data_IF_066612444981
#
_entry.id   IF_066612444981
#
_cell.length_a   1.000
_cell.length_b   1.000
_cell.length_c   1.000
_cell.angle_alpha   90.00
_cell.angle_beta   90.00
_cell.angle_gamma   90.00
#
_symmetry.space_group_name_H-M   'P 1'
#
loop_
_entity.id
_entity.type
_entity.pdbx_description
1 polymer ?
#
# COMPACT_ATOMS: atom_id res chain seq x y z
N UNK A 1 -4.60 14.40 -37.87
CA UNK A 1 -5.36 12.94 -37.86
C UNK A 1 -6.36 13.02 -39.08
N UNK A 2 -6.49 12.02 -39.76
CA UNK A 2 -7.24 11.85 -40.95
C UNK A 2 -8.97 12.27 -40.66
N UNK A 3 -9.47 12.14 -39.62
CA UNK A 3 -10.80 12.11 -39.29
C UNK A 3 -11.38 12.89 -38.78
N UNK A 4 -10.67 14.10 -38.25
CA UNK A 4 -11.01 14.96 -37.27
C UNK A 4 -12.25 14.61 -35.68
N UNK A 5 -11.73 13.47 -35.25
CA UNK A 5 -12.42 12.92 -34.10
C UNK A 5 -12.13 13.53 -32.88
N UNK A 6 -13.41 13.72 -32.39
CA UNK A 6 -13.77 14.86 -30.83
C UNK A 6 -13.10 13.61 -29.79
N UNK A 7 -13.06 12.32 -29.85
CA UNK A 7 -12.47 11.49 -28.87
C UNK A 7 -11.65 10.72 -29.67
N UNK A 8 -10.45 10.65 -28.88
CA UNK A 8 -9.26 9.73 -29.48
C UNK A 8 -8.99 8.70 -28.16
N UNK A 9 -8.68 7.51 -28.61
CA UNK A 9 -9.16 6.24 -27.90
C UNK A 9 -7.48 5.83 -27.87
N UNK A 10 -6.88 5.57 -27.07
CA UNK A 10 -5.33 5.47 -27.27
C UNK A 10 -4.58 4.02 -26.28
N UNK A 11 -4.88 2.47 -26.74
CA UNK A 11 -4.63 1.72 -26.04
C UNK A 11 -2.63 1.38 -25.59
N UNK A 12 -2.65 1.31 -24.71
CA UNK A 12 -0.84 1.32 -24.21
C UNK A 12 0.17 2.00 -25.35
N UNK A 13 -0.02 3.61 -25.75
CA UNK A 13 0.17 4.00 -26.61
C UNK A 13 1.91 4.19 -26.56
N UNK A 14 2.62 3.66 -25.64
CA UNK A 14 3.88 3.70 -25.14
C UNK A 14 4.31 2.83 -25.02
N UNK A 15 3.77 1.53 -25.03
CA UNK A 15 3.97 0.05 -24.79
C UNK A 15 5.34 -0.24 -25.28
N UNK A 16 6.01 -0.24 -26.00
CA UNK A 16 7.18 -0.64 -27.20
C UNK A 16 7.97 0.88 -27.04
N UNK A 17 8.20 1.47 -26.77
CA UNK A 17 9.01 2.78 -26.88
C UNK A 17 10.04 3.24 -25.71
N UNK A 18 11.05 3.96 -26.24
CA UNK A 18 12.06 4.69 -25.44
C UNK A 18 11.74 5.39 -24.75
N UNK A 19 12.63 5.61 -23.76
CA UNK A 19 11.79 6.90 -22.76
C UNK A 19 11.66 8.39 -23.57
N UNK A 20 12.83 8.87 -24.38
CA UNK A 20 12.04 9.95 -25.54
C UNK A 20 11.33 9.95 -26.48
N UNK A 21 11.25 8.63 -27.34
CA UNK A 21 9.72 8.67 -27.59
C UNK A 21 8.69 8.45 -26.72
N UNK A 22 8.37 8.39 -26.02
CA UNK A 22 7.53 7.76 -25.13
C UNK A 22 6.83 9.14 -24.19
N UNK A 23 7.99 10.06 -24.33
CA UNK A 23 7.65 11.79 -23.55
C UNK A 23 7.32 12.36 -25.09
N UNK A 24 7.71 12.08 -26.10
CA UNK A 24 6.81 13.17 -27.20
C UNK A 24 5.72 12.46 -27.88
N UNK A 25 5.22 11.09 -27.42
CA UNK A 25 3.78 10.93 -27.76
C UNK A 25 2.97 11.43 -26.73
N UNK A 26 3.26 11.53 -25.51
CA UNK A 26 2.67 11.92 -24.15
C UNK A 26 2.44 13.51 -24.37
N UNK A 27 2.97 13.97 -24.35
CA UNK A 27 3.43 15.90 -25.10
C UNK A 27 2.49 16.05 -26.36
N UNK A 28 2.35 15.04 -27.03
CA UNK A 28 1.64 15.12 -28.40
C UNK A 28 0.41 14.96 -27.75
N UNK A 29 0.12 14.20 -27.21
CA UNK A 29 -1.71 13.73 -26.69
C UNK A 29 -1.96 14.79 -25.78
N UNK A 30 -1.14 15.20 -24.50
CA UNK A 30 -1.09 16.34 -23.69
C UNK A 30 -1.60 17.72 -24.83
N UNK A 31 -0.98 18.04 -25.80
CA UNK A 31 -1.23 18.99 -27.27
C UNK A 31 -2.78 18.99 -27.32
N UNK A 32 -3.10 17.67 -28.07
CA UNK A 32 -4.22 17.45 -28.34
C UNK A 32 -5.71 17.61 -27.58
N UNK A 33 -5.22 17.40 -26.29
CA UNK A 33 -6.30 17.38 -25.31
C UNK A 33 -6.42 19.23 -24.84
N UNK A 34 -5.07 19.55 -24.27
CA UNK A 34 -5.20 20.91 -24.56
C UNK A 34 -5.44 22.31 -25.20
N UNK A 35 -5.19 22.16 -26.38
CA UNK A 35 -4.84 22.92 -27.34
C UNK A 35 -6.33 22.40 -28.43
N UNK A 36 -6.41 21.58 -28.87
CA UNK A 36 -7.45 21.28 -30.09
C UNK A 36 -8.97 20.59 -28.82
N UNK A 37 -8.40 20.96 -27.88
CA UNK A 37 -10.09 20.57 -26.81
C UNK A 37 -10.83 19.00 -27.13
N UNK A 38 -9.80 18.07 -27.59
CA UNK A 38 -10.60 16.70 -27.61
C UNK A 38 -10.60 16.19 -26.33
N UNK A 39 -11.25 15.01 -26.23
CA UNK A 39 -11.28 14.05 -25.00
C UNK A 39 -10.39 13.29 -25.47
N UNK A 40 -9.25 12.49 -24.78
CA UNK A 40 -8.64 11.63 -24.93
C UNK A 40 -8.87 10.40 -23.83
N UNK A 41 -8.90 9.27 -24.07
CA UNK A 41 -9.40 8.30 -23.32
C UNK A 41 -8.14 7.18 -23.29
N UNK A 42 -7.15 6.99 -22.41
CA UNK A 42 -6.00 6.40 -22.51
C UNK A 42 -6.18 5.02 -21.76
N UNK A 43 -5.55 3.74 -22.02
CA UNK A 43 -5.27 2.84 -21.47
C UNK A 43 -3.80 2.45 -20.94
N UNK A 44 -3.46 2.37 -19.92
CA UNK A 44 -2.29 2.55 -19.52
C UNK A 44 -1.72 1.73 -18.15
N UNK A 45 -1.07 0.44 -18.35
CA UNK A 45 -0.31 0.42 -16.98
C UNK A 45 1.03 1.33 -16.41
N UNK A 46 1.55 2.31 -17.19
CA UNK A 46 2.16 2.65 -16.75
C UNK A 46 2.01 4.20 -15.53
N UNK A 47 2.17 4.09 -14.65
CA UNK A 47 2.00 4.80 -13.70
C UNK A 47 2.52 5.96 -13.94
N UNK A 48 3.40 6.80 -14.96
CA UNK A 48 4.45 7.83 -15.40
C UNK A 48 3.23 8.75 -15.85
N UNK A 49 1.94 8.08 -16.84
CA UNK A 49 0.74 8.45 -17.34
C UNK A 49 0.29 9.67 -16.84
N UNK A 50 -0.10 8.70 -15.40
CA UNK A 50 -1.30 9.90 -14.60
C UNK A 50 -1.35 11.13 -14.35
N UNK A 51 0.01 11.50 -14.60
CA UNK A 51 -0.10 12.89 -14.58
C UNK A 51 -0.73 13.38 -15.11
N UNK A 52 -0.70 13.18 -16.55
CA UNK A 52 -1.33 14.13 -17.93
C UNK A 52 -2.87 13.64 -18.05
N UNK A 53 -3.90 12.77 -16.83
CA UNK A 53 -4.94 12.56 -17.29
C UNK A 53 -5.59 13.80 -16.02
N UNK A 54 -6.70 14.34 -16.46
CA UNK A 54 -7.57 15.02 -15.38
C UNK A 54 -8.65 14.19 -14.70
N UNK A 55 -8.73 13.05 -15.12
CA UNK A 55 -9.53 12.10 -14.38
C UNK A 55 -8.80 10.07 -14.67
N UNK A 56 -8.57 9.33 -13.64
CA UNK A 56 -8.30 8.36 -13.54
C UNK A 56 -9.05 7.18 -13.02
N UNK A 57 -9.62 6.09 -14.00
CA UNK A 57 -10.13 5.07 -13.40
C UNK A 57 -9.26 3.93 -13.17
N UNK A 58 -9.23 3.25 -12.13
CA UNK A 58 -8.39 1.87 -12.09
C UNK A 58 -9.39 1.08 -12.13
N UNK A 59 -9.34 0.01 -12.95
CA UNK A 59 -10.10 -1.02 -13.24
C UNK A 59 -9.09 -2.84 -12.61
N UNK A 60 -10.37 -3.32 -12.35
CA UNK A 60 -9.80 -5.07 -11.69
C UNK A 60 -11.19 -5.39 -12.11
N UNK A 61 -10.35 -7.01 -13.01
CA UNK A 61 -11.55 -7.65 -13.14
C UNK A 61 -12.59 -7.21 -13.83
N UNK A 62 -12.17 -6.37 -14.74
CA UNK A 62 -13.56 -5.50 -15.52
C UNK A 62 -14.54 -5.00 -15.02
N UNK A 63 -13.83 -4.28 -14.03
CA UNK A 63 -14.74 -3.45 -12.79
C UNK A 63 -13.69 -2.32 -12.75
N UNK A 64 -14.33 -1.23 -12.62
CA UNK A 64 -14.26 0.03 -12.46
C UNK A 64 -14.03 0.00 -10.40
N UNK A 65 -12.67 -0.33 -10.42
CA UNK A 65 -12.62 -0.22 -8.57
C UNK A 65 -12.49 1.25 -8.06
N UNK A 66 -11.77 2.14 -8.48
CA UNK A 66 -11.49 3.46 -8.54
C UNK A 66 -11.94 4.56 -9.51
N UNK A 67 -12.03 5.78 -8.86
CA UNK A 67 -11.88 6.91 -9.67
C UNK A 67 -11.30 8.05 -8.62
N UNK A 68 -10.19 8.47 -9.57
CA UNK A 68 -9.07 9.52 -8.92
C UNK A 68 -9.88 11.04 -9.94
N UNK A 69 -10.02 12.63 -9.17
CA UNK A 69 -9.70 13.51 -9.83
C UNK A 69 -8.72 14.24 -10.06
N UNK A 70 -7.99 14.71 -11.05
CA UNK A 70 -7.01 15.70 -10.87
C UNK A 70 -6.75 16.50 -11.82
N UNK A 71 -8.21 17.90 -11.53
CA UNK A 71 -7.86 18.61 -12.28
C UNK A 71 -7.01 19.28 -12.73
N UNK A 72 -5.85 19.51 -12.15
CA UNK A 72 -4.59 20.51 -12.36
C UNK A 72 -3.47 19.79 -12.71
N UNK A 73 -3.74 18.41 -13.03
CA UNK A 73 -2.75 17.68 -13.61
C UNK A 73 -1.35 17.82 -13.03
N UNK A 74 -0.90 17.57 -12.21
CA UNK A 74 -0.25 17.62 -11.33
C UNK A 74 0.76 16.76 -11.84
N UNK A 75 2.18 17.03 -11.98
CA UNK A 75 3.29 16.10 -12.59
C UNK A 75 3.73 15.16 -11.71
N UNK A 76 3.65 14.32 -11.10
CA UNK A 76 3.99 13.35 -11.12
C UNK A 76 5.98 13.16 -10.84
N UNK A 77 6.85 13.46 -10.06
CA UNK A 77 8.15 13.33 -10.28
C UNK A 77 8.75 11.85 -10.32
N UNK A 78 9.11 11.81 -11.71
CA UNK A 78 9.58 10.50 -11.77
C UNK A 78 10.19 9.96 -10.58
N UNK A 79 10.52 8.59 -10.51
CA UNK A 79 11.33 8.42 -9.34
C UNK A 79 12.66 8.04 -10.35
N UNK A 80 13.77 8.37 -9.81
CA UNK A 80 15.21 8.48 -10.09
C UNK A 80 16.00 6.62 -10.05
N UNK A 81 16.19 6.41 -11.48
CA UNK A 81 16.96 5.17 -11.20
C UNK A 81 18.02 5.05 -10.24
N UNK A 82 17.92 3.95 -9.50
CA UNK A 82 18.37 3.44 -8.22
C UNK A 82 17.29 3.69 -7.09
N UNK A 83 16.66 4.27 -6.48
CA UNK A 83 15.98 4.63 -6.05
C UNK A 83 15.27 2.99 -5.80
N UNK A 84 15.55 2.62 -4.34
CA UNK A 84 14.96 1.17 -3.96
C UNK A 84 13.56 1.68 -3.12
N UNK A 85 12.60 0.77 -3.75
CA UNK A 85 11.38 0.60 -3.43
C UNK A 85 11.50 0.26 -1.62
N UNK A 86 11.10 0.57 -0.57
CA UNK A 86 11.50 -0.02 0.74
C UNK A 86 10.11 -0.73 1.06
N UNK A 87 8.88 0.35 0.52
CA UNK A 87 7.88 -0.21 1.72
C UNK A 87 6.80 -0.20 0.06
N UNK A 88 5.22 -0.98 0.64
CA UNK A 88 4.43 -0.75 -0.05
C UNK A 88 3.59 0.46 -0.57
N UNK A 89 3.91 1.48 0.68
CA UNK A 89 3.31 2.66 0.67
C UNK A 89 3.78 3.54 -0.50
N UNK A 90 5.72 3.32 -0.90
CA UNK A 90 5.68 3.89 -1.62
C UNK A 90 5.54 3.34 -3.22
N UNK A 91 4.84 2.30 -3.39
CA UNK A 91 4.09 1.42 -4.37
C UNK A 91 3.10 2.23 -4.50
N UNK A 92 2.71 2.23 -3.80
CA UNK A 92 0.70 2.58 -3.70
C UNK A 92 1.31 4.48 -4.22
N UNK A 93 2.28 5.00 -3.64
CA UNK A 93 2.49 6.73 -3.56
C UNK A 93 2.62 6.47 -5.37
N UNK A 94 3.38 6.00 -5.42
CA UNK A 94 3.54 5.90 -7.22
C UNK A 94 2.12 5.91 -8.28
N UNK A 95 1.04 4.33 -8.05
CA UNK A 95 -0.09 4.38 -8.19
C UNK A 95 -1.18 5.46 -8.17
N UNK A 96 -1.02 6.19 -6.74
CA UNK A 96 -1.71 7.23 -6.55
C UNK A 96 -1.38 8.92 -5.90
N UNK A 97 -0.18 8.96 -7.12
CA UNK A 97 0.60 10.42 -6.88
C UNK A 97 -0.01 11.79 -5.65
N UNK A 98 -1.56 11.68 -6.09
CA UNK A 98 -2.42 13.07 -5.34
C UNK A 98 -2.70 12.31 -4.49
N UNK A 99 -2.74 11.27 -3.34
CA UNK A 99 -3.25 10.93 -2.40
C UNK A 99 -2.40 11.21 -1.74
N UNK A 100 -2.95 11.28 -0.47
CA UNK A 100 -2.27 11.97 1.21
C UNK A 100 -1.45 10.39 1.30
N UNK A 101 -0.57 11.05 2.27
CA UNK A 101 0.05 9.53 2.84
C UNK A 101 -0.84 9.12 4.03
N UNK A 102 -1.76 9.84 4.27
CA UNK A 102 -3.02 8.96 5.38
C UNK A 102 -3.85 8.30 4.68
N UNK A 103 -3.73 8.70 3.40
CA UNK A 103 -5.16 8.11 2.20
C UNK A 103 -4.16 6.66 1.46
N UNK A 104 -3.17 6.70 1.40
CA UNK A 104 -2.41 5.12 0.82
C UNK A 104 -1.73 4.74 2.49
N UNK A 105 -2.29 4.69 3.28
CA UNK A 105 -2.39 4.12 4.46
C UNK A 105 -4.03 2.93 4.25
N UNK A 106 -4.50 3.93 4.70
CA UNK A 106 -6.00 3.47 4.36
C UNK A 106 -6.28 2.27 3.51
N UNK A 107 -5.35 3.19 2.14
CA UNK A 107 -6.19 1.76 0.52
C UNK A 107 -4.99 0.71 1.11
N UNK A 108 -3.57 0.70 1.47
CA UNK A 108 -2.77 -0.54 1.87
C UNK A 108 -3.79 -1.11 3.08
N UNK A 109 -4.34 -0.61 3.58
CA UNK A 109 -5.35 -1.58 4.63
C UNK A 109 -6.53 -2.45 4.28
N UNK A 110 -7.17 -1.35 2.91
CA UNK A 110 -8.19 -1.89 2.29
C UNK A 110 -7.53 -3.18 1.43
N UNK A 111 -6.62 -3.08 0.91
CA UNK A 111 -6.27 -4.27 0.51
C UNK A 111 -6.14 -5.06 0.45
N UNK A 112 -5.91 -5.23 1.84
CA UNK A 112 -5.19 -6.14 3.04
C UNK A 112 -6.40 -6.73 3.63
N UNK A 113 -7.46 -6.26 3.71
CA UNK A 113 -8.56 -6.55 4.41
C UNK A 113 -10.14 -7.23 3.50
N UNK A 114 -9.76 -7.08 2.18
CA UNK A 114 -10.82 -7.29 1.25
C UNK A 114 -9.94 -8.12 0.46
N UNK A 115 -11.38 -9.06 -0.31
CA UNK A 115 -11.80 -9.49 -1.11
C UNK A 115 -12.85 -9.71 -1.74
N UNK A 116 -12.87 -9.36 -3.37
CA UNK A 116 -14.19 -9.56 -4.16
C UNK A 116 -15.29 -8.82 -3.61
N UNK A 117 -14.81 -7.13 -3.30
CA UNK A 117 -15.95 -6.42 -2.41
C UNK A 117 -16.28 -5.27 -3.18
N UNK A 118 -17.17 -5.10 -3.82
CA UNK A 118 -17.52 -3.79 -4.70
C UNK A 118 -17.46 -2.49 -4.61
N UNK A 119 -17.19 -1.95 -5.25
CA UNK A 119 -16.76 -0.35 -5.44
C UNK A 119 -17.20 0.70 -4.21
N UNK A 120 -18.17 0.43 -4.41
CA UNK A 120 -19.46 0.85 -3.44
C UNK A 120 -18.80 0.52 -1.66
N UNK A 121 -18.57 -0.68 -1.42
CA UNK A 121 -18.05 -1.13 0.00
C UNK A 121 -16.77 -0.70 0.30
N UNK A 122 -16.10 -0.78 -0.80
CA UNK A 122 -14.41 -0.43 -0.59
C UNK A 122 -14.51 1.17 -0.28
N UNK A 123 -15.21 1.98 -0.89
CA UNK A 123 -14.76 3.67 -0.63
C UNK A 123 -15.87 3.57 0.78
N UNK A 124 -16.78 2.87 1.09
CA UNK A 124 -17.25 2.99 2.62
C UNK A 124 -16.48 2.44 3.71
N UNK A 125 -15.46 1.52 3.18
CA UNK A 125 -14.54 0.63 4.16
C UNK A 125 -13.82 1.82 4.49
N UNK A 126 -13.02 2.52 3.51
CA UNK A 126 -12.31 3.29 3.28
C UNK A 126 -12.41 4.53 4.35
N UNK A 127 -13.51 5.11 3.91
CA UNK A 127 -13.86 5.94 5.10
C UNK A 127 -13.62 5.89 6.78
N UNK A 128 -14.61 4.70 6.91
CA UNK A 128 -14.83 3.80 7.81
C UNK A 128 -13.21 3.86 8.71
N UNK A 129 -11.79 2.78 7.79
CA UNK A 129 -11.11 2.89 8.51
C UNK A 129 -10.26 4.33 8.77
N UNK A 130 -10.32 5.42 7.61
CA UNK A 130 -10.59 6.82 8.25
C UNK A 130 -10.54 7.19 9.67
N UNK A 131 -12.41 7.39 9.93
CA UNK A 131 -12.33 7.27 10.84
C UNK A 131 -12.11 6.95 12.32
N UNK A 132 -11.79 5.47 12.00
CA UNK A 132 -11.34 4.92 13.38
C UNK A 132 -9.92 5.22 13.75
N UNK A 133 -9.19 5.47 12.36
CA UNK A 133 -7.73 5.62 12.44
C UNK A 133 -7.05 7.74 13.50
N UNK A 134 -8.28 7.95 12.79
CA UNK A 134 -7.99 9.38 13.53
C UNK A 134 -8.84 9.32 15.11
N UNK A 135 -9.66 8.36 15.44
CA UNK A 135 -9.91 8.03 17.09
C UNK A 135 -11.12 8.92 16.93
N UNK A 136 -11.87 9.00 15.38
CA UNK A 136 -13.59 9.69 15.28
C UNK A 136 -14.20 8.85 15.90
N UNK A 137 -13.98 7.83 15.96
CA UNK A 137 -15.12 6.44 16.17
C UNK A 137 -13.95 5.54 16.65
N UNK A 138 -15.17 4.67 18.11
CA UNK A 138 -14.13 3.93 18.59
C UNK A 138 -14.37 2.42 18.20
N UNK A 139 -14.38 1.65 18.88
CA UNK A 139 -13.98 0.11 17.93
C UNK A 139 -15.26 -0.82 17.91
N UNK A 140 -16.34 -0.07 18.70
CA UNK A 140 -17.92 -0.67 18.31
C UNK A 140 -18.66 0.24 17.77
N UNK A 141 -18.25 1.61 17.35
CA UNK A 141 -18.73 2.07 16.09
C UNK A 141 -18.33 1.92 14.79
N UNK A 142 -16.93 1.57 14.55
CA UNK A 142 -16.24 1.11 13.54
C UNK A 142 -17.01 -0.35 13.17
N UNK A 143 -16.97 -1.47 14.03
CA UNK A 143 -17.89 -2.60 13.62
C UNK A 143 -19.29 -2.36 13.48
N UNK A 144 -20.20 -1.43 14.08
CA UNK A 144 -21.43 -1.16 13.57
C UNK A 144 -21.47 -0.44 11.95
N UNK A 145 -20.24 0.30 11.94
CA UNK A 145 -20.17 1.05 10.61
C UNK A 145 -20.12 -0.17 9.57
N UNK A 146 -19.28 -1.18 10.08
CA UNK A 146 -19.35 -2.17 8.64
C UNK A 146 -20.18 -3.08 8.50
N UNK A 147 -21.12 -3.13 10.15
CA UNK A 147 -22.31 -4.36 9.78
C UNK A 147 -23.87 -3.86 9.39
N UNK A 148 -23.76 -2.40 9.49
CA UNK A 148 -24.79 -1.54 9.09
C UNK A 148 -25.14 -2.04 7.47
N UNK A 149 -26.51 -1.37 6.51
CA UNK A 149 -26.36 -1.99 5.32
C UNK A 149 -25.94 -0.72 4.95
N UNK A 150 -26.22 -1.03 3.18
CA UNK A 150 -25.42 -0.22 2.43
C UNK A 150 -26.14 1.25 2.52
N UNK A 151 -27.80 1.18 2.80
CA UNK A 151 -29.15 1.80 2.35
C UNK A 151 -28.74 2.98 3.61
N UNK A 152 -28.04 2.41 5.20
CA UNK A 152 -27.94 3.30 5.72
C UNK A 152 -26.48 3.89 6.23
N UNK A 153 -25.84 3.64 5.15
CA UNK A 153 -24.71 4.11 5.50
C UNK A 153 -22.98 2.75 5.57
N UNK A 154 -23.48 1.98 5.81
CA UNK A 154 -23.02 0.92 5.74
C UNK A 154 -22.20 -0.28 4.85
N UNK A 155 -21.00 -0.90 5.37
CA UNK A 155 -20.23 -1.69 4.20
C UNK A 155 -21.33 -2.62 4.14
N UNK A 156 -21.83 -3.07 5.12
CA UNK A 156 -22.92 -4.78 4.87
C UNK A 156 -21.44 -5.63 4.67
N UNK A 157 -21.14 -6.13 5.86
CA UNK A 157 -20.38 -7.16 6.16
C UNK A 157 -21.09 -7.85 7.17
N UNK A 158 -20.87 -9.20 7.14
CA UNK A 158 -20.77 -10.22 8.21
C UNK A 158 -20.58 -10.14 9.63
N UNK A 159 -20.96 -9.70 10.51
CA UNK A 159 -20.79 -9.65 12.00
C UNK A 159 -19.43 -10.17 12.43
N UNK A 160 -19.23 -11.17 12.23
CA UNK A 160 -17.84 -12.52 12.06
C UNK A 160 -17.20 -11.61 11.80
N UNK A 161 -17.11 -11.60 10.26
CA UNK A 161 -16.15 -10.70 9.88
C UNK A 161 -16.05 -9.38 9.84
N UNK A 162 -16.92 -8.41 10.56
CA UNK A 162 -16.66 -7.13 10.86
C UNK A 162 -16.02 -7.09 12.02
N UNK A 163 -16.30 -8.10 13.09
CA UNK A 163 -14.84 -8.36 14.37
C UNK A 163 -13.68 -8.69 14.13
N UNK A 164 -13.60 -9.59 12.75
CA UNK A 164 -12.05 -10.06 12.34
C UNK A 164 -11.12 -8.83 12.24
N UNK A 165 -12.12 -7.96 10.91
CA UNK A 165 -11.40 -6.65 10.06
C UNK A 165 -11.55 -5.60 11.30
N UNK A 166 -11.78 -5.36 12.30
CA UNK A 166 -11.92 -4.12 13.40
C UNK A 166 -10.06 -5.10 14.52
N UNK A 167 -10.41 -6.38 14.36
CA UNK A 167 -9.60 -7.48 15.36
C UNK A 167 -7.97 -6.49 14.80
N UNK A 168 -7.84 -6.74 13.27
CA UNK A 168 -6.87 -6.80 12.28
C UNK A 168 -6.53 -5.24 12.24
N UNK A 169 -7.17 -4.70 11.98
CA UNK A 169 -6.96 -2.77 11.97
C UNK A 169 -6.60 -2.52 13.08
N UNK A 170 -7.13 -2.18 14.16
CA UNK A 170 -6.47 -2.28 15.75
C UNK A 170 -4.85 -2.95 16.10
N UNK A 171 -4.46 -4.05 15.36
CA UNK A 171 -3.43 -5.07 15.69
C UNK A 171 -2.32 -4.11 14.54
N UNK A 172 -2.44 -4.03 13.39
CA UNK A 172 -1.90 -3.04 12.38
C UNK A 172 -1.39 -1.74 12.68
N UNK A 173 -2.25 -0.88 13.18
CA UNK A 173 -2.25 0.45 13.99
C UNK A 173 -1.64 -0.04 15.26
N UNK A 174 -1.37 -0.05 16.28
CA UNK A 174 -1.01 -0.50 17.49
C UNK A 174 0.75 -1.08 17.01
N UNK A 175 1.04 -1.72 16.33
CA UNK A 175 2.24 -2.28 15.71
C UNK A 175 3.18 -1.29 14.90
N UNK A 176 2.33 -0.53 13.85
CA UNK A 176 2.63 0.59 12.91
C UNK A 176 3.07 1.77 14.20
N UNK A 177 2.18 2.11 14.87
CA UNK A 177 2.63 3.40 15.80
C UNK A 177 4.45 2.96 16.51
N UNK A 178 4.63 1.88 16.90
CA UNK A 178 5.92 1.41 17.43
C UNK A 178 6.96 1.73 16.53
N UNK A 179 7.36 1.45 15.46
CA UNK A 179 7.81 1.55 13.82
C UNK A 179 7.45 3.56 13.73
N UNK A 180 6.56 3.83 13.87
CA UNK A 180 6.55 5.30 13.62
C UNK A 180 7.31 6.21 14.58
N UNK A 181 7.29 5.64 16.07
CA UNK A 181 8.02 6.20 17.29
C UNK A 181 9.22 5.96 17.02
N UNK A 182 9.94 4.92 16.67
CA UNK A 182 11.27 4.05 16.32
C UNK A 182 12.19 5.22 15.38
N UNK A 183 11.25 5.38 13.85
CA UNK A 183 11.61 6.51 13.22
C UNK A 183 11.89 7.83 13.28
N UNK A 184 10.93 8.54 13.92
CA UNK A 184 10.50 9.53 14.25
C UNK A 184 11.71 10.37 15.16
N UNK A 185 12.62 9.12 15.37
CA UNK A 185 13.56 10.05 15.87
C UNK A 185 14.69 10.26 15.65
N UNK A 186 15.27 11.10 16.49
CA UNK A 186 16.65 12.00 16.01
C UNK A 186 18.12 11.55 16.88
N UNK A 187 17.60 10.70 18.30
CA UNK A 187 19.17 10.75 18.66
C UNK A 187 18.95 9.50 19.36
N UNK A 188 19.91 8.96 19.17
CA UNK A 188 20.35 7.02 19.72
C UNK A 188 19.59 7.02 21.97
N UNK A 189 19.41 7.96 22.09
CA UNK A 189 19.77 7.66 23.84
C UNK A 189 18.75 7.33 24.64
N UNK A 190 16.76 6.55 23.84
CA UNK A 190 16.33 5.80 24.55
C UNK A 190 16.44 4.44 24.31
N UNK A 191 17.06 3.82 25.43
CA UNK A 191 17.39 2.46 25.35
C UNK A 191 15.98 1.54 25.39
N UNK A 192 14.49 2.45 25.73
CA UNK A 192 13.51 1.69 25.74
C UNK A 192 12.92 1.52 23.99
N UNK A 193 13.63 2.08 23.29
CA UNK A 193 12.90 1.76 21.74
C UNK A 193 14.17 1.60 20.96
N UNK A 194 15.20 0.91 21.22
CA UNK A 194 16.36 0.41 20.46
C UNK A 194 15.85 -0.37 19.30
N UNK A 195 16.55 -0.74 18.58
CA UNK A 195 16.26 -1.34 17.04
C UNK A 195 15.94 -2.37 17.71
N UNK A 196 16.71 -3.33 18.18
CA UNK A 196 16.31 -4.66 19.25
C UNK A 196 15.23 -5.43 19.63
N UNK A 197 14.80 -3.79 20.64
CA UNK A 197 13.30 -4.16 21.50
C UNK A 197 12.36 -3.87 20.62
N UNK A 198 12.29 -3.19 19.16
CA UNK A 198 11.29 -2.89 18.46
C UNK A 198 11.18 -4.55 17.83
N UNK A 199 12.23 -4.80 17.34
CA UNK A 199 12.41 -6.12 16.49
C UNK A 199 11.50 -7.36 17.88
N UNK A 200 12.28 -7.34 18.97
CA UNK A 200 11.83 -8.41 19.69
C UNK A 200 10.00 -8.13 19.53
N UNK A 201 9.40 -6.77 20.22
CA UNK A 201 8.13 -7.18 20.06
C UNK A 201 7.31 -7.26 18.53
N UNK A 202 8.17 -6.83 17.60
CA UNK A 202 7.56 -7.16 16.23
C UNK A 202 7.25 -8.95 16.38
N UNK A 203 8.72 -9.40 16.42
CA UNK A 203 8.68 -11.21 16.66
C UNK A 203 7.37 -11.81 17.29
N UNK A 204 7.26 -11.39 19.16
CA UNK A 204 6.46 -11.54 19.23
C UNK A 204 5.13 -11.62 19.17
N UNK A 205 4.53 -10.33 18.31
CA UNK A 205 3.12 -9.94 17.70
C UNK A 205 2.80 -11.05 16.54
N UNK A 206 3.95 -10.91 15.75
CA UNK A 206 4.15 -12.24 14.43
C UNK A 206 3.90 -13.30 14.68
N UNK A 207 4.49 -13.79 15.78
CA UNK A 207 4.34 -15.35 16.44
C UNK A 207 3.22 -15.53 17.24
N UNK A 208 2.74 -14.80 18.21
CA UNK A 208 1.91 -14.96 18.44
C UNK A 208 0.22 -14.88 17.15
N UNK A 209 0.95 -14.28 16.26
CA UNK A 209 -0.23 -13.77 15.01
C UNK A 209 -0.69 -14.94 14.72
N UNK A 210 0.27 -15.69 13.91
CA UNK A 210 0.22 -16.68 13.09
C UNK A 210 0.51 -17.72 13.75
N UNK A 211 0.87 -18.11 15.74
CA UNK A 211 0.31 -19.28 16.52
C UNK A 211 2.00 -19.88 15.77
N UNK A 212 3.18 -19.26 15.35
CA UNK A 212 4.34 -19.77 14.90
C UNK A 212 5.34 -20.62 16.17
N UNK A 213 5.46 -21.76 16.25
CA UNK A 213 6.55 -22.53 17.04
C UNK A 213 7.95 -22.52 16.72
N UNK A 214 8.78 -21.79 17.51
CA UNK A 214 10.13 -21.15 16.88
C UNK A 214 11.20 -21.82 18.03
N UNK A 215 12.24 -22.77 17.89
CA UNK A 215 13.47 -22.75 18.62
C UNK A 215 13.92 -21.36 19.06
N UNK A 216 14.54 -21.71 19.81
CA UNK A 216 15.39 -20.19 20.09
C UNK A 216 16.20 -20.04 19.38
N UNK A 217 17.17 -20.56 18.47
CA UNK A 217 17.75 -19.73 17.42
C UNK A 217 17.01 -19.57 16.56
N UNK A 218 16.02 -20.22 15.66
CA UNK A 218 15.20 -19.84 15.20
C UNK A 218 14.14 -17.82 15.63
N UNK A 219 13.88 -18.00 16.73
CA UNK A 219 13.47 -16.63 17.83
C UNK A 219 14.74 -15.79 17.40
N UNK A 220 15.65 -16.03 17.84
CA UNK A 220 17.03 -15.01 17.62
C UNK A 220 17.25 -14.28 15.71
N UNK A 221 17.06 -15.37 14.85
CA UNK A 221 16.82 -15.38 13.34
C UNK A 221 16.01 -14.62 13.43
N UNK A 222 15.01 -14.48 13.59
CA UNK A 222 13.83 -13.77 12.95
C UNK A 222 13.20 -11.79 13.75
N UNK A 223 14.50 -12.13 14.92
CA UNK A 223 14.38 -10.82 15.30
C UNK A 223 15.55 -10.01 14.94
N UNK A 224 16.65 -10.67 14.04
CA UNK A 224 17.41 -9.71 13.21
C UNK A 224 17.04 -9.70 11.74
N UNK A 225 15.84 -10.60 11.16
CA UNK A 225 15.50 -10.62 10.27
C UNK A 225 14.67 -9.21 10.27
N UNK A 226 13.86 -9.25 11.14
CA UNK A 226 12.56 -7.77 11.24
C UNK A 226 13.32 -6.75 11.57
N UNK A 227 15.06 -6.64 12.03
CA UNK A 227 15.33 -5.17 12.39
C UNK A 227 16.13 -5.12 11.23
N UNK A 228 16.41 -6.05 10.53
CA UNK A 228 17.35 -5.18 8.80
C UNK A 228 16.03 -5.26 8.11
N UNK A 229 14.88 -5.55 8.08
CA UNK A 229 14.07 -5.45 7.04
C UNK A 229 12.95 -3.81 7.65
N UNK A 230 13.06 -3.62 8.99
CA UNK A 230 12.56 -2.58 9.25
C UNK A 230 13.33 -1.06 9.61
N UNK A 231 14.63 -1.92 9.31
CA UNK A 231 16.03 -0.54 8.51
C UNK A 231 15.88 -0.11 7.38
N UNK A 232 15.60 -1.46 6.66
CA UNK A 232 15.98 -1.20 4.42
C UNK A 232 17.20 -1.54 4.41
N UNK A 233 17.77 -2.35 5.18
CA UNK A 233 19.00 -3.15 5.24
C UNK A 233 18.88 -4.13 3.87
N UNK A 234 17.33 -5.03 4.29
CA UNK A 234 17.13 -5.98 3.36
C UNK A 234 15.55 -5.84 2.90
N UNK A 235 15.24 -6.07 0.90
CA UNK A 235 14.10 -5.91 0.71
C UNK A 235 12.94 -6.53 1.22
N UNK A 236 11.75 -7.23 0.50
CA UNK A 236 10.82 -7.75 0.92
C UNK A 236 10.58 -8.84 0.47
N UNK A 237 11.47 -9.45 -0.78
CA UNK A 237 11.47 -10.64 -1.23
C UNK A 237 12.65 -11.38 -0.74
N UNK A 238 13.78 -10.76 -0.32
CA UNK A 238 15.10 -11.30 0.80
C UNK A 238 14.42 -11.44 2.19
N UNK A 239 13.49 -10.89 2.95
CA UNK A 239 12.66 -11.06 3.46
C UNK A 239 12.08 -12.49 3.90
N UNK A 240 11.11 -12.42 2.89
CA UNK A 240 10.19 -13.46 2.55
C UNK A 240 11.43 -14.77 1.94
N UNK A 241 12.09 -14.69 1.47
CA UNK A 241 13.01 -16.06 0.80
C UNK A 241 13.93 -16.47 2.34
N UNK A 242 14.27 -15.54 3.51
CA UNK A 242 15.29 -15.85 4.15
C UNK A 242 13.95 -16.82 5.39
N UNK A 243 12.76 -16.45 5.15
CA UNK A 243 12.12 -16.89 6.03
C UNK A 243 11.74 -18.43 5.59
N UNK A 244 12.28 -18.90 4.92
CA UNK A 244 11.94 -20.14 3.92
C UNK A 244 13.47 -21.16 3.95
N UNK A 245 14.31 -20.25 4.29
CA UNK A 245 15.86 -20.89 4.42
C UNK A 245 15.60 -21.80 5.49
N UNK A 246 16.75 -22.80 5.70
CA UNK A 246 17.55 -23.60 7.11
C UNK A 246 17.57 -22.90 7.59
N UNK A 247 17.36 -23.32 9.01
CA UNK A 247 18.26 -22.46 10.18
C UNK A 247 19.50 -22.41 9.90
N UNK A 248 20.28 -23.60 9.45
CA UNK A 248 21.59 -23.35 9.30
C UNK A 248 21.90 -22.29 8.30
N UNK A 249 21.06 -21.78 7.64
CA UNK A 249 21.04 -20.43 6.70
C UNK A 249 20.50 -19.51 6.91
N UNK A 250 20.26 -19.21 8.76
CA UNK A 250 20.07 -17.81 9.63
C UNK A 250 18.23 -18.19 8.95
N UNK A 251 18.12 -18.87 8.37
CA UNK A 251 16.37 -18.86 8.18
C UNK A 251 15.35 -19.65 9.23
N UNK A 252 13.79 -19.60 9.60
CA UNK A 252 12.94 -20.19 10.13
C UNK A 252 12.44 -21.55 9.29
N UNK A 253 12.77 -21.89 8.24
CA UNK A 253 12.54 -23.09 7.73
C UNK A 253 11.04 -23.22 7.75
N UNK A 254 10.39 -22.06 7.40
CA UNK A 254 8.65 -21.77 6.94
C UNK A 254 8.43 -22.49 5.73
N UNK A 255 7.34 -23.24 5.14
CA UNK A 255 6.71 -23.31 4.29
C UNK A 255 6.18 -21.93 3.01
N UNK A 256 6.21 -21.97 2.10
CA UNK A 256 6.25 -21.12 1.20
C UNK A 256 4.99 -20.08 1.29
N UNK A 257 4.15 -20.69 2.10
CA UNK A 257 2.78 -20.26 2.03
C UNK A 257 2.34 -19.18 3.73
N UNK A 258 3.29 -20.16 4.84
CA UNK A 258 3.40 -19.83 5.97
C UNK A 258 4.52 -18.11 5.56
N UNK A 259 5.46 -17.91 4.93
CA UNK A 259 6.25 -17.23 4.43
C UNK A 259 5.85 -16.06 3.92
N UNK A 260 4.61 -16.06 3.21
CA UNK A 260 3.85 -15.08 2.18
C UNK A 260 2.67 -14.47 3.35
N UNK A 261 2.17 -14.97 4.06
CA UNK A 261 1.22 -15.00 4.56
C UNK A 261 1.58 -13.85 5.88
N UNK A 262 2.88 -14.43 6.10
CA UNK A 262 3.74 -13.67 7.68
C UNK A 262 4.26 -12.27 6.58
N UNK A 263 5.04 -12.63 5.64
CA UNK A 263 5.50 -11.16 5.19
C UNK A 263 4.25 -10.20 4.55
N UNK A 264 3.33 -10.66 3.99
CA UNK A 264 2.40 -9.70 4.01
C UNK A 264 1.52 -9.14 4.74
N UNK A 265 1.53 -9.80 5.80
CA UNK A 265 1.37 -8.93 7.20
C UNK A 265 2.01 -8.14 7.89
N UNK A 266 3.39 -8.10 7.85
CA UNK A 266 4.25 -7.38 8.31
C UNK A 266 4.78 -6.63 7.48
N UNK A 267 4.47 -6.55 6.08
CA UNK A 267 4.57 -5.46 5.25
C UNK A 267 3.38 -4.55 5.63
N UNK A 268 2.23 -4.95 5.98
CA UNK A 268 0.83 -3.65 6.08
C UNK A 268 2.03 -3.23 7.26
N UNK A 269 2.67 -3.76 8.57
CA UNK A 269 2.33 -3.05 9.68
C UNK A 269 3.87 -2.19 9.18
N UNK A 270 4.92 -2.11 8.71
CA UNK A 270 5.38 -1.04 8.17
C UNK A 270 5.38 -0.39 7.44
N UNK A 271 4.49 -0.62 6.30
CA UNK A 271 3.70 0.24 5.22
C UNK A 271 3.32 1.66 6.52
N UNK A 272 2.19 1.04 7.55
CA UNK A 272 1.32 1.94 8.26
C UNK A 272 2.56 2.44 8.87
N UNK A 273 3.41 2.33 9.22
CA UNK A 273 4.67 2.70 10.27
C UNK A 273 5.54 3.70 9.47
N UNK A 274 5.69 3.66 8.34
CA UNK A 274 6.58 5.15 7.62
C UNK A 274 6.03 5.58 6.95
N UNK A 275 6.80 6.93 6.84
CA UNK A 275 6.34 8.08 5.89
C UNK A 275 7.08 7.61 4.25
N UNK A 276 5.99 8.60 3.55
CA UNK A 276 7.12 8.44 2.09
C UNK A 276 7.49 9.34 1.90
N UNK A 277 8.80 9.16 1.83
CA UNK A 277 10.10 10.50 1.17
C UNK A 277 9.51 10.63 0.44
N UNK A 278 8.37 11.70 0.08
CA UNK A 278 8.64 12.48 -1.20
C UNK A 278 10.10 13.92 -1.39
N UNK A 279 11.17 12.95 -1.34
CA UNK A 279 12.27 13.89 -1.41
C UNK A 279 11.62 15.31 -2.52
N UNK A 280 11.54 16.23 -2.18
CA UNK A 280 11.51 17.57 -2.46
C UNK A 280 12.38 17.78 -3.46
#
# INVERSE_FOLDING_TARGET
MVNDPKILLADEPTGNLDSVSTQQVMDKIDEINTFDRRTVIMVSHNAAHLSYAHRVYYLKDGLIVREVVNPQRKQIKPVREGETIVTELEQLARLFPYDSVDTLRVKSMVNFLTQDYTYRQLTRLEHAIVLFIKGKIDREAFIKSLILPYEKGGVEVPEAEAKKMAGITEKLISQSDDIRRFRARKDNDDIFFSQDKLAERLRDHLVGMFHIRLTKEQNSNLVELIADRVTGVIEEDQFNQTLMQTVKNDGLGLDEKEADELTRYFEKIIAQGVDVSYKS
#
